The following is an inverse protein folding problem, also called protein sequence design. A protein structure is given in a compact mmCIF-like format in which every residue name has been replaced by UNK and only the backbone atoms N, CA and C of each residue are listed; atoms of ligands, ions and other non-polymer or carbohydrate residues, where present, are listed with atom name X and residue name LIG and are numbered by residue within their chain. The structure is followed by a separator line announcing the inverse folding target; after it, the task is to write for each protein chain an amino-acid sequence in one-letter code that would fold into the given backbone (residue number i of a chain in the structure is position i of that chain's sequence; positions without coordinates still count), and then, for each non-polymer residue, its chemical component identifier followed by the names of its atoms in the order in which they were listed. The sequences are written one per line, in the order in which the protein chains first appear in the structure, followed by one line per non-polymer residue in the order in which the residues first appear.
data_IF_149602829744
#
_entry.id   IF_149602829744
#
_cell.length_a   1.000
_cell.length_b   1.000
_cell.length_c   1.000
_cell.angle_alpha   90.00
_cell.angle_beta   90.00
_cell.angle_gamma   90.00
#
_symmetry.space_group_name_H-M   'P 1'
#
loop_
_entity.id
_entity.type
_entity.pdbx_description
1 polymer ?
#
# COMPACT_ATOMS: atom_id res chain seq x y z
N UNK A 1 -19.79 21.77 -2.97
CA UNK A 1 -18.40 21.51 -3.76
C UNK A 1 -17.23 20.23 -3.22
N UNK A 2 -17.67 19.11 -3.84
CA UNK A 2 -16.61 18.46 -3.72
C UNK A 2 -15.24 18.74 -4.22
N UNK A 3 -14.30 18.67 -3.40
CA UNK A 3 -13.39 19.54 -3.61
C UNK A 3 -12.57 18.58 -4.45
N UNK A 4 -11.74 19.15 -5.35
CA UNK A 4 -10.82 18.96 -6.39
C UNK A 4 -9.80 17.60 -6.14
N UNK A 5 -9.35 18.02 -5.02
CA UNK A 5 -8.69 16.65 -4.25
C UNK A 5 -9.24 15.26 -3.77
N UNK A 6 -11.24 15.20 -3.91
CA UNK A 6 -11.61 13.93 -3.73
C UNK A 6 -11.63 13.18 -5.25
N UNK A 7 -12.15 13.84 -6.22
CA UNK A 7 -12.14 13.61 -7.13
C UNK A 7 -10.55 13.09 -7.84
N UNK A 8 -9.59 13.54 -7.99
CA UNK A 8 -8.23 13.18 -8.19
C UNK A 8 -7.95 11.65 -7.47
N UNK A 9 -8.51 11.71 -6.01
CA UNK A 9 -8.53 10.35 -5.54
C UNK A 9 -9.16 9.60 -5.32
N UNK A 10 -10.55 9.86 -5.71
CA UNK A 10 -11.39 9.05 -6.84
C UNK A 10 -10.68 8.39 -7.82
N UNK A 11 -10.50 8.73 -8.50
CA UNK A 11 -9.88 8.62 -9.72
C UNK A 11 -8.98 7.77 -9.80
N UNK A 12 -7.86 8.23 -9.05
CA UNK A 12 -6.61 7.29 -8.59
C UNK A 12 -6.77 5.63 -7.91
N UNK A 13 -8.10 5.79 -7.21
CA UNK A 13 -8.27 4.43 -6.29
C UNK A 13 -9.18 3.57 -7.37
N UNK A 14 -9.43 3.91 -8.37
CA UNK A 14 -9.96 3.55 -9.40
C UNK A 14 -9.00 3.13 -10.64
N UNK A 15 -7.77 3.74 -10.83
CA UNK A 15 -6.61 3.42 -11.70
C UNK A 15 -5.98 1.99 -10.98
N UNK A 16 -6.11 1.81 -9.51
CA UNK A 16 -5.56 0.54 -8.93
C UNK A 16 -6.62 -0.44 -9.14
N UNK A 17 -7.62 -0.50 -9.03
CA UNK A 17 -8.66 -1.21 -9.13
C UNK A 17 -9.25 -1.42 -10.49
N UNK A 18 -8.49 -1.16 -11.54
CA UNK A 18 -8.30 -0.93 -12.89
C UNK A 18 -8.72 -2.90 -13.23
N UNK A 19 -9.47 -3.59 -13.86
CA UNK A 19 -9.43 -5.20 -13.74
C UNK A 19 -8.29 -5.38 -14.83
N UNK A 20 -6.92 -5.76 -14.65
CA UNK A 20 -6.18 -6.44 -15.79
C UNK A 20 -6.65 -7.81 -16.70
N UNK A 21 -7.54 -8.19 -16.44
CA UNK A 21 -8.23 -9.27 -16.79
C UNK A 21 -8.65 -10.77 -16.10
N UNK A 22 -8.59 -10.55 -14.69
CA UNK A 22 -8.33 -11.07 -13.22
C UNK A 22 -8.87 -10.66 -12.50
N UNK A 23 -9.33 -9.19 -12.55
CA UNK A 23 -10.40 -8.59 -11.38
C UNK A 23 -9.25 -7.48 -10.81
N UNK A 24 -9.08 -6.62 -9.91
CA UNK A 24 -8.70 -5.50 -9.79
C UNK A 24 -7.13 -6.14 -8.97
N UNK A 25 -6.24 -5.14 -9.31
CA UNK A 25 -4.78 -5.39 -9.22
C UNK A 25 -4.73 -5.35 -7.86
N UNK A 26 -5.15 -4.50 -6.85
CA UNK A 26 -5.42 -4.42 -5.53
C UNK A 26 -6.39 -4.87 -5.04
N UNK A 27 -6.53 -5.68 -3.91
CA UNK A 27 -6.93 -6.38 -2.88
C UNK A 27 -7.52 -5.25 -2.21
N UNK A 28 -6.71 -4.25 -1.75
CA UNK A 28 -6.93 -3.22 -0.76
C UNK A 28 -5.84 -1.80 -0.69
N UNK A 29 -6.60 -1.10 -0.08
CA UNK A 29 -5.38 0.11 -0.12
C UNK A 29 -5.27 0.95 1.44
N UNK A 30 -4.44 1.57 1.61
CA UNK A 30 -4.17 2.36 3.27
C UNK A 30 -3.68 3.08 2.45
N UNK A 31 -3.85 4.89 3.05
CA UNK A 31 -3.10 6.02 3.13
C UNK A 31 -3.42 6.67 4.02
N UNK A 32 -1.55 6.73 4.59
CA UNK A 32 -1.94 7.91 5.81
C UNK A 32 -1.24 9.25 5.54
N UNK A 33 -1.90 9.80 6.33
CA UNK A 33 -1.40 11.41 6.78
C UNK A 33 0.45 11.32 7.32
N UNK A 34 1.12 12.39 7.23
CA UNK A 34 2.34 12.44 7.81
C UNK A 34 2.44 12.15 8.94
N UNK A 35 1.44 11.85 10.43
CA UNK A 35 1.19 11.94 11.19
C UNK A 35 1.30 10.25 11.63
N UNK A 36 0.87 9.71 10.93
CA UNK A 36 0.61 7.96 11.04
C UNK A 36 -1.21 7.91 11.09
N UNK A 37 -2.16 8.95 10.49
CA UNK A 37 -3.24 8.65 11.07
C UNK A 37 -3.96 8.32 9.26
N UNK A 38 -5.08 7.39 9.66
CA UNK A 38 -5.20 6.69 8.06
C UNK A 38 -6.50 7.37 7.94
N UNK A 39 -5.95 8.29 6.70
CA UNK A 39 -7.25 8.82 5.87
C UNK A 39 -7.83 8.29 5.20
N UNK A 40 -7.66 7.17 4.25
CA UNK A 40 -8.29 6.28 3.52
C UNK A 40 -7.72 5.40 3.93
N UNK A 41 -9.01 4.26 3.60
CA UNK A 41 -8.52 2.33 4.00
C UNK A 41 -9.91 1.74 2.98
N UNK A 42 -9.36 0.69 2.89
CA UNK A 42 -10.83 -0.07 1.95
C UNK A 42 -9.96 -1.72 1.65
N UNK A 43 -11.01 -2.65 1.21
CA UNK A 43 -10.65 -3.97 0.89
C UNK A 43 -9.93 -4.75 1.86
N UNK A 44 -9.40 -5.31 1.38
CA UNK A 44 -8.23 -6.35 2.76
C UNK A 44 -7.94 -5.37 3.95
N UNK A 45 -7.59 -4.49 3.75
CA UNK A 45 -7.01 -3.76 5.06
C UNK A 45 -7.67 -3.17 6.03
N UNK A 46 -9.43 -3.23 5.70
CA UNK A 46 -10.37 -2.71 5.95
C UNK A 46 -10.71 -4.01 6.73
N UNK A 47 -11.09 -5.16 5.94
CA UNK A 47 -11.77 -6.22 6.30
C UNK A 47 -10.95 -7.06 7.08
N UNK A 48 -9.81 -7.22 7.20
CA UNK A 48 -8.61 -8.27 7.65
C UNK A 48 -7.50 -7.59 8.56
N UNK A 49 -7.81 -6.01 8.82
CA UNK A 49 -6.69 -5.78 9.74
C UNK A 49 -7.02 -4.73 11.08
N UNK A 50 -6.62 -5.06 12.16
CA UNK A 50 -6.95 -3.97 12.98
C UNK A 50 -6.50 -2.72 12.79
N UNK A 51 -6.70 -1.66 13.57
CA UNK A 51 -6.08 -0.07 13.66
C UNK A 51 -4.73 -0.30 14.24
N UNK A 52 -4.58 -1.30 15.20
CA UNK A 52 -3.35 -1.34 16.06
C UNK A 52 -1.79 -2.05 14.86
N UNK A 53 -2.68 -2.66 14.14
CA UNK A 53 -1.64 -3.14 12.96
C UNK A 53 -1.30 -2.31 11.92
N UNK A 54 -2.27 -1.68 11.93
CA UNK A 54 -2.13 -0.69 10.82
C UNK A 54 -1.37 0.73 11.12
N UNK A 55 -1.28 0.77 12.41
CA UNK A 55 -0.35 1.97 13.14
C UNK A 55 1.19 1.64 13.43
N UNK A 56 1.19 0.26 13.39
CA UNK A 56 2.40 -0.31 13.90
C UNK A 56 3.20 -0.56 12.09
N UNK A 57 2.35 -1.04 11.59
CA UNK A 57 3.13 -1.21 9.89
C UNK A 57 3.39 0.71 9.28
N UNK A 58 2.35 1.57 10.13
CA UNK A 58 2.92 2.75 9.95
C UNK A 58 4.76 3.29 10.22
N UNK A 59 4.72 3.05 11.45
CA UNK A 59 5.80 2.66 12.50
C UNK A 59 7.33 2.60 11.44
N UNK A 60 6.65 1.38 11.06
CA UNK A 60 7.83 0.07 10.48
C UNK A 60 7.93 1.59 8.80
N UNK A 61 6.55 1.43 8.70
CA UNK A 61 6.51 2.54 6.74
C UNK A 61 7.69 4.18 7.34
N UNK A 62 7.45 4.63 7.85
CA UNK A 62 8.21 6.17 8.65
C UNK A 62 9.43 5.94 8.92
N UNK A 63 9.84 4.85 9.11
CA UNK A 63 11.49 4.46 9.74
C UNK A 63 12.28 4.06 8.75
N UNK A 64 12.94 4.46 8.15
CA UNK A 64 14.04 4.32 6.88
C UNK A 64 15.17 3.18 7.77
N UNK A 65 15.16 3.12 8.94
CA UNK A 65 16.22 2.38 9.65
C UNK A 65 15.36 0.82 10.46
N UNK A 66 14.28 1.02 10.80
CA UNK A 66 12.98 0.16 11.27
C UNK A 66 12.54 -0.29 9.69
N UNK A 67 12.65 -0.07 8.78
CA UNK A 67 12.27 -0.82 7.42
C UNK A 67 13.72 -1.58 7.32
N UNK A 68 14.29 -1.74 8.07
CA UNK A 68 15.37 -2.91 8.11
C UNK A 68 15.03 -4.56 8.65
N UNK A 69 13.75 -4.17 8.82
CA UNK A 69 13.26 -5.26 10.13
C UNK A 69 12.87 -6.64 9.46
N UNK A 70 12.87 -5.96 7.87
CA UNK A 70 12.61 -7.66 7.28
C UNK A 70 11.47 -8.06 7.40
N UNK A 71 10.73 -7.74 8.19
CA UNK A 71 9.05 -8.21 8.00
C UNK A 71 8.03 -7.16 8.64
N UNK A 72 7.42 -7.40 8.28
CA UNK A 72 5.93 -6.25 8.83
C UNK A 72 4.58 -7.46 9.02
N UNK A 73 4.05 -7.50 9.89
CA UNK A 73 3.18 -8.36 10.44
C UNK A 73 1.99 -7.31 10.39
N UNK A 74 0.37 -8.14 10.29
CA UNK A 74 -0.33 -7.38 10.36
C UNK A 74 -1.16 -8.27 10.89
N UNK A 75 -1.90 -8.52 11.89
CA UNK A 75 -2.95 -9.38 12.54
C UNK A 75 -2.35 -10.88 12.32
N UNK A 76 -1.46 -11.22 12.27
CA UNK A 76 -0.93 -12.89 11.58
C UNK A 76 -0.31 -12.90 10.13
N UNK A 77 -0.65 -11.79 9.26
CA UNK A 77 -0.32 -11.81 8.46
C UNK A 77 1.03 -11.09 8.46
N UNK A 78 2.34 -12.35 8.50
CA UNK A 78 3.33 -11.43 7.95
C UNK A 78 3.97 -11.16 6.71
N UNK A 79 4.11 -10.59 6.34
CA UNK A 79 4.86 -10.05 5.42
C UNK A 79 6.53 -9.75 5.38
N UNK A 80 7.47 -10.42 4.16
CA UNK A 80 8.75 -10.03 4.46
C UNK A 80 9.13 -9.31 3.38
N UNK A 81 10.15 -8.34 3.75
CA UNK A 81 10.55 -7.28 3.11
C UNK A 81 11.49 -7.64 2.46
N UNK A 82 11.21 -7.20 0.87
CA UNK A 82 12.22 -7.77 -0.40
C UNK A 82 12.44 -6.37 -0.78
N UNK A 83 12.43 -5.67 -1.39
CA UNK A 83 13.07 -4.14 -1.48
C UNK A 83 12.36 -3.00 -0.55
N UNK A 84 13.23 -2.10 -0.58
CA UNK A 84 13.37 -0.94 0.01
C UNK A 84 14.13 0.38 -0.48
N UNK A 85 13.43 0.86 -1.28
CA UNK A 85 13.86 2.66 -1.79
C UNK A 85 13.54 3.31 -1.09
N UNK A 86 14.13 4.45 -0.16
CA UNK A 86 14.03 5.45 1.17
C UNK A 86 12.72 5.15 1.27
N UNK A 87 12.07 4.03 2.25
CA UNK A 87 11.18 4.13 2.88
C UNK A 87 9.43 3.49 1.66
N UNK A 88 9.75 3.45 0.31
CA UNK A 88 8.88 2.96 -0.62
C UNK A 88 9.33 1.74 -0.40
N UNK A 89 8.73 0.23 -0.23
CA UNK A 89 8.85 -0.94 0.50
C UNK A 89 8.15 -1.49 -0.49
N UNK A 90 8.85 -3.19 -0.77
CA UNK A 90 7.88 -4.19 -1.43
C UNK A 90 7.95 -5.44 -0.52
N UNK A 91 7.05 -5.88 -0.17
CA UNK A 91 6.79 -6.99 0.63
C UNK A 91 6.29 -8.23 0.35
N UNK A 92 6.64 -9.32 0.31
CA UNK A 92 5.95 -10.57 0.20
C UNK A 92 5.05 -11.19 1.18
N UNK A 93 4.05 -11.90 1.41
CA UNK A 93 3.31 -12.43 2.02
C UNK A 93 3.75 -14.54 1.94
N UNK A 94 2.84 -14.90 2.53
CA UNK A 94 3.26 -16.65 2.80
C UNK A 94 2.77 -16.97 0.95
N UNK A 95 3.68 -17.76 0.76
CA UNK A 95 4.19 -18.05 -0.78
C UNK A 95 4.29 -17.15 -2.00
N UNK A 96 4.24 -16.39 -1.48
CA UNK A 96 4.25 -14.94 -3.08
C UNK A 96 3.11 -14.85 -3.45
N UNK A 97 1.87 -15.38 -2.62
CA UNK A 97 0.61 -14.83 -3.46
C UNK A 97 -0.42 -13.77 -3.06
N UNK A 98 0.40 -12.68 -1.86
CA UNK A 98 -0.12 -11.85 -1.51
C UNK A 98 1.60 -10.80 -1.33
N UNK A 99 1.39 -9.63 -1.49
CA UNK A 99 2.32 -8.52 -0.77
C UNK A 99 1.87 -7.44 -0.51
N UNK A 100 2.74 -6.56 0.02
CA UNK A 100 2.26 -4.92 -0.05
C UNK A 100 3.11 -4.05 -0.63
N UNK A 101 3.02 -3.00 -1.49
CA UNK A 101 3.68 -2.09 -1.98
C UNK A 101 3.25 -0.26 -1.41
N UNK A 102 4.54 -0.27 -0.75
CA UNK A 102 4.60 1.01 -0.16
C UNK A 102 4.82 2.33 -1.28
N UNK A 103 4.20 3.31 -1.08
CA UNK A 103 4.93 4.87 -2.07
C UNK A 103 4.56 5.92 -0.52
N UNK A 104 5.80 6.44 -0.39
CA UNK A 104 5.47 7.51 0.22
C UNK A 104 5.18 8.73 -0.90
N UNK A 105 4.58 9.68 -0.46
CA UNK A 105 4.96 11.31 -1.22
C UNK A 105 4.26 12.60 -0.21
N UNK A 106 4.81 13.59 -0.72
CA UNK A 106 4.85 14.69 0.58
C UNK A 106 3.52 15.08 1.35
N UNK A 107 2.74 14.37 1.00
CA UNK A 107 1.68 14.52 2.23
C UNK A 107 1.16 13.21 2.55
N UNK A 108 1.61 12.01 2.11
CA UNK A 108 1.71 10.86 3.30
C UNK A 108 2.12 9.58 2.74
N UNK A 109 1.84 8.29 3.39
CA UNK A 109 2.23 7.18 2.47
C UNK A 109 1.01 6.15 1.65
N UNK A 110 0.89 5.96 0.60
CA UNK A 110 0.14 4.91 0.28
C UNK A 110 0.48 3.41 0.02
N UNK A 111 -0.06 2.75 1.20
CA UNK A 111 -0.36 1.72 0.73
C UNK A 111 -1.12 0.44 0.33
N UNK A 112 -0.42 -0.71 -0.86
CA UNK A 112 -1.54 -1.50 -1.69
C UNK A 112 -0.91 -3.14 -1.22
N UNK A 113 -2.46 -3.35 -0.89
CA UNK A 113 -1.93 -5.29 -0.99
C UNK A 113 -2.92 -5.61 -2.43
N UNK A 114 -1.76 -6.25 -3.43
CA UNK A 114 -1.64 -7.42 -3.82
C UNK A 114 -2.35 -8.93 -3.35
N UNK A 115 -3.23 -9.81 -4.37
CA UNK A 115 -3.76 -10.94 -3.63
C UNK A 115 -3.08 -11.82 -5.44
N UNK A 116 -3.22 -12.90 -5.48
CA UNK A 116 -2.85 -13.90 -6.85
C UNK A 116 -4.27 -13.72 -7.36
N UNK A 117 -4.38 -13.72 -8.92
CA UNK A 117 -3.22 -14.01 -9.68
C UNK A 117 -2.20 -13.04 -9.86
N UNK A 118 -2.00 -11.64 -8.83
CA UNK A 118 -1.39 -10.59 -9.17
C UNK A 118 0.02 -10.93 -8.19
N UNK A 119 1.17 -10.55 -8.64
CA UNK A 119 2.36 -10.80 -8.45
C UNK A 119 2.97 -9.54 -7.84
N UNK A 120 4.22 -9.51 -7.38
CA UNK A 120 5.13 -8.03 -7.57
C UNK A 120 5.68 -7.90 -8.89
N UNK A 121 5.69 -8.60 -9.65
CA UNK A 121 5.90 -7.60 -10.92
C UNK A 121 5.45 -7.14 -11.87
N UNK A 122 3.68 -7.42 -11.56
CA UNK A 122 2.47 -6.91 -12.24
C UNK A 122 2.10 -5.96 -11.58
N UNK A 123 2.12 -5.66 -10.19
CA UNK A 123 2.00 -4.77 -8.87
C UNK A 123 2.51 -3.37 -9.26
N UNK A 124 3.90 -3.89 -8.95
CA UNK A 124 4.94 -2.58 -8.63
C UNK A 124 4.86 -1.88 -9.87
N UNK A 125 4.80 -2.03 -11.41
CA UNK A 125 5.08 -0.69 -12.16
C UNK A 125 3.96 0.05 -11.79
N UNK A 126 2.67 -0.68 -11.85
CA UNK A 126 1.39 0.39 -11.43
C UNK A 126 1.43 1.08 -9.97
N UNK A 127 1.97 0.58 -9.29
CA UNK A 127 1.87 1.00 -7.55
C UNK A 127 2.75 2.00 -8.46
N UNK A 128 4.11 2.47 -8.86
CA UNK A 128 4.90 2.95 -9.08
C UNK A 128 4.50 3.99 -9.79
N UNK A 129 4.07 4.01 -11.01
CA UNK A 129 3.13 4.68 -11.82
C UNK A 129 2.33 5.64 -11.54
N UNK A 130 1.09 5.12 -10.35
CA UNK A 130 0.75 6.28 -9.43
C UNK A 130 1.37 7.20 -8.18
N UNK A 131 2.43 6.30 -7.79
CA UNK A 131 3.09 7.32 -6.98
C UNK A 131 3.92 8.16 -7.19
N UNK A 132 4.21 8.07 -8.50
CA UNK A 132 5.05 9.15 -9.22
C UNK A 132 3.51 10.69 -9.82
N UNK A 133 2.87 9.97 -9.77
CA UNK A 133 1.17 11.08 -10.16
C UNK A 133 0.91 11.57 -9.06
N UNK A 134 1.39 10.98 -7.61
CA UNK A 134 1.26 11.77 -5.96
C UNK A 134 2.17 12.67 -5.60
N UNK A 135 3.46 12.46 -6.86
CA UNK A 135 4.48 13.63 -6.31
C UNK A 135 5.18 15.01 -7.44
N UNK A 136 3.74 14.70 -8.47
CA UNK A 136 3.94 15.53 -9.62
C UNK A 136 2.94 16.45 -8.95
#
# INVERSE_FOLDING_TARGET
MIEADDMAWAMLVKDLKADQGHGPLCAGIVIYDPRGNVVYEEGWFREETSFEAKAAMFAVLADVVLARTHRIDLDGHVFHVVENVYGNLCAVGRRRKMGLISQRFPSGILVAVFRYPYSLQTAVPVVAKLGRRLRS
#
